data_IF_333382445478
#
_entry.id   IF_333382445478
#
_cell.length_a   1.000
_cell.length_b   1.000
_cell.length_c   1.000
_cell.angle_alpha   90.00
_cell.angle_beta   90.00
_cell.angle_gamma   90.00
#
_symmetry.space_group_name_H-M   'P 1'
#
loop_
_entity.id
_entity.type
_entity.pdbx_description
1 polymer ?
#
# COMPACT_ATOMS: atom_id res chain seq x y z
N UNK A 1 12.63 19.56 25.80
CA UNK A 1 10.76 19.66 25.28
C UNK A 1 11.02 20.24 23.69
N UNK A 2 12.25 20.91 23.27
CA UNK A 2 12.70 21.45 22.06
C UNK A 2 13.50 20.28 21.18
N UNK A 3 14.22 19.14 21.33
CA UNK A 3 14.49 17.91 20.97
C UNK A 3 13.05 17.04 20.67
N UNK A 4 11.99 17.29 20.94
CA UNK A 4 10.89 15.98 20.66
C UNK A 4 10.76 16.55 19.28
N UNK A 5 9.99 18.00 19.56
CA UNK A 5 9.20 18.76 18.12
C UNK A 5 10.30 18.79 16.82
N UNK A 6 11.67 18.24 16.94
CA UNK A 6 12.83 18.91 16.23
C UNK A 6 12.30 17.08 15.25
N UNK A 7 12.57 15.92 15.84
CA UNK A 7 11.91 14.65 15.56
C UNK A 7 11.03 14.81 14.68
N UNK A 8 9.82 15.16 14.78
CA UNK A 8 8.72 14.74 14.64
C UNK A 8 8.63 15.45 13.17
N UNK A 9 9.72 16.64 13.11
CA UNK A 9 9.60 17.33 11.55
C UNK A 9 9.88 16.12 10.33
N UNK A 10 10.65 14.84 10.58
CA UNK A 10 11.50 14.45 9.07
C UNK A 10 10.14 13.16 8.58
N UNK A 11 9.16 13.25 9.12
CA UNK A 11 8.20 12.18 8.55
C UNK A 11 7.38 12.87 7.72
N UNK A 12 7.58 13.54 6.81
CA UNK A 12 6.96 13.78 5.67
C UNK A 12 6.93 11.94 4.67
N UNK A 13 5.94 11.49 4.71
CA UNK A 13 6.86 10.36 3.71
C UNK A 13 6.64 11.62 1.95
N UNK A 14 7.42 11.52 1.33
CA UNK A 14 7.88 11.80 -0.16
C UNK A 14 6.56 11.10 -0.85
N UNK A 15 5.25 12.12 -1.32
CA UNK A 15 4.48 11.45 -2.14
C UNK A 15 5.66 10.87 -3.83
N UNK A 16 5.53 10.28 -3.64
CA UNK A 16 6.63 9.44 -4.75
C UNK A 16 5.40 8.99 -5.67
N UNK A 17 4.79 9.54 -6.88
CA UNK A 17 3.63 9.30 -7.39
C UNK A 17 4.36 8.28 -8.84
N UNK A 18 5.01 6.90 -8.18
CA UNK A 18 4.82 5.88 -8.80
C UNK A 18 3.52 4.94 -9.48
N UNK A 19 2.28 5.45 -9.62
CA UNK A 19 1.25 5.01 -9.83
C UNK A 19 1.18 4.87 -11.16
N UNK A 20 0.63 3.55 -11.64
CA UNK A 20 0.08 3.22 -13.34
C UNK A 20 -0.69 4.86 -13.68
N UNK A 21 -0.44 5.75 -14.43
CA UNK A 21 -1.29 6.46 -15.41
C UNK A 21 -1.86 6.35 -16.49
N UNK A 22 -2.75 7.01 -16.94
CA UNK A 22 -3.19 6.85 -17.75
C UNK A 22 -2.36 7.93 -18.93
N UNK A 23 -1.73 7.52 -19.86
CA UNK A 23 -0.53 7.92 -20.65
C UNK A 23 -1.58 8.53 -22.31
N UNK A 24 -2.58 7.83 -22.74
CA UNK A 24 -3.32 8.62 -23.77
C UNK A 24 -4.57 7.46 -23.91
N UNK A 25 -5.31 8.37 -24.67
CA UNK A 25 -7.10 7.41 -25.22
C UNK A 25 -7.38 7.78 -26.23
N UNK A 26 -7.80 7.21 -26.76
CA UNK A 26 -9.29 6.76 -28.15
C UNK A 26 -10.45 6.85 -27.86
N UNK A 27 -11.39 7.68 -28.43
CA UNK A 27 -11.07 8.86 -28.23
C UNK A 27 -10.25 9.57 -26.94
N UNK A 28 -9.47 10.85 -27.57
CA UNK A 28 -8.95 11.53 -26.60
C UNK A 28 -9.90 12.55 -26.06
N UNK A 29 -9.10 12.61 -24.92
CA UNK A 29 -9.80 13.33 -23.40
C UNK A 29 -10.14 14.48 -23.98
N UNK A 30 -11.65 15.14 -24.24
CA UNK A 30 -11.85 16.76 -24.87
C UNK A 30 -12.27 16.73 -26.23
N UNK A 31 -12.22 15.21 -27.04
CA UNK A 31 -12.12 15.09 -28.35
C UNK A 31 -13.65 15.71 -28.62
N UNK A 32 -13.86 16.32 -29.86
CA UNK A 32 -15.19 16.54 -30.76
C UNK A 32 -15.45 15.52 -31.87
N UNK A 33 -16.04 14.17 -32.19
CA UNK A 33 -16.07 13.70 -32.89
C UNK A 33 -17.21 13.71 -33.93
N UNK A 34 -16.51 13.88 -35.19
CA UNK A 34 -17.77 13.82 -36.23
C UNK A 34 -17.96 12.16 -36.61
N UNK A 35 -17.37 11.39 -35.95
CA UNK A 35 -17.92 9.98 -36.22
C UNK A 35 -18.20 9.08 -34.57
N UNK A 36 -19.22 8.46 -34.62
CA UNK A 36 -19.29 7.29 -33.31
C UNK A 36 -18.16 6.80 -32.92
N UNK A 37 -17.17 6.58 -31.76
CA UNK A 37 -16.30 5.78 -32.12
C UNK A 37 -17.29 4.05 -31.53
N UNK A 38 -16.68 3.24 -32.05
CA UNK A 38 -16.94 1.54 -31.75
C UNK A 38 -16.02 0.74 -30.27
N UNK A 39 -15.26 1.56 -30.28
CA UNK A 39 -14.57 1.01 -28.94
C UNK A 39 -14.13 2.50 -28.50
N UNK A 40 -13.42 1.63 -27.49
CA UNK A 40 -12.65 2.78 -26.22
C UNK A 40 -11.21 2.19 -26.26
N UNK A 41 -10.33 2.85 -26.34
CA UNK A 41 -8.70 2.21 -26.36
C UNK A 41 -7.94 3.10 -25.31
N UNK A 42 -7.58 2.87 -24.51
CA UNK A 42 -6.62 3.24 -23.29
C UNK A 42 -5.43 2.48 -23.27
N UNK A 43 -4.63 3.92 -22.77
CA UNK A 43 -2.86 3.14 -23.12
C UNK A 43 -2.45 3.74 -21.71
N UNK A 44 -2.10 2.84 -20.90
CA UNK A 44 -1.11 3.31 -19.44
C UNK A 44 0.42 3.41 -19.30
N UNK A 45 0.81 4.19 -18.46
CA UNK A 45 2.25 3.65 -18.05
C UNK A 45 2.64 2.51 -17.95
N UNK A 46 1.95 1.47 -17.60
CA UNK A 46 2.35 0.41 -16.91
C UNK A 46 1.42 -0.52 -17.58
N UNK A 47 1.60 -1.78 -17.51
CA UNK A 47 0.76 -2.95 -17.92
C UNK A 47 -0.83 -3.19 -17.09
N UNK A 48 -2.10 -2.81 -17.20
CA UNK A 48 -3.02 -3.13 -16.07
C UNK A 48 -3.05 -4.59 -16.13
N UNK A 49 -3.72 -5.53 -15.19
CA UNK A 49 -4.23 -6.29 -14.60
C UNK A 49 -5.73 -6.23 -14.89
N UNK A 50 -5.94 -7.15 -16.14
CA UNK A 50 -7.70 -7.24 -16.69
C UNK A 50 -8.56 -7.10 -15.99
N UNK A 51 -8.38 -8.65 -14.58
CA UNK A 51 -9.37 -8.59 -13.45
C UNK A 51 -9.74 -7.52 -12.56
N UNK A 52 -8.52 -6.69 -12.47
CA UNK A 52 -8.92 -5.28 -11.81
C UNK A 52 -9.25 -3.94 -12.55
N UNK A 53 -9.50 -4.71 -13.91
CA UNK A 53 -9.54 -3.07 -14.81
C UNK A 53 -11.21 -3.09 -14.86
N UNK A 54 -11.62 -1.90 -15.01
CA UNK A 54 -12.99 -1.55 -14.87
C UNK A 54 -13.20 -0.46 -15.78
N UNK A 55 -14.01 0.06 -17.01
CA UNK A 55 -14.46 1.03 -17.40
C UNK A 55 -15.60 1.17 -17.73
N UNK A 56 -16.44 2.32 -17.50
CA UNK A 56 -17.78 2.46 -17.60
C UNK A 56 -17.44 3.28 -18.65
N UNK A 57 -18.54 3.91 -19.93
CA UNK A 57 -18.62 4.80 -20.39
C UNK A 57 -20.23 5.22 -20.02
N UNK A 58 -20.45 6.68 -19.70
CA UNK A 58 -21.81 7.23 -19.31
C UNK A 58 -22.09 7.85 -20.27
N UNK A 59 -23.43 8.05 -20.80
CA UNK A 59 -23.97 8.49 -21.92
C UNK A 59 -24.38 10.17 -21.87
N UNK A 60 -24.81 11.65 -22.27
CA UNK A 60 -25.13 12.28 -22.06
C UNK A 60 -26.43 12.79 -21.05
N UNK A 61 -27.04 11.75 -21.54
CA UNK A 61 -28.41 11.40 -20.32
C UNK A 61 -27.77 10.99 -18.98
N UNK A 62 -26.58 10.85 -18.42
CA UNK A 62 -26.25 9.84 -17.03
C UNK A 62 -26.47 8.89 -17.15
N UNK A 63 -26.31 7.88 -18.50
CA UNK A 63 -26.68 6.03 -18.41
C UNK A 63 -25.69 5.86 -18.34
N UNK A 64 -25.67 4.59 -18.24
CA UNK A 64 -24.70 4.11 -18.45
C UNK A 64 -24.57 3.19 -20.29
N UNK A 65 -23.30 3.17 -20.35
CA UNK A 65 -24.05 2.57 -21.77
C UNK A 65 -22.81 0.79 -21.50
N UNK A 66 -23.68 0.30 -22.64
CA UNK A 66 -23.47 -1.39 -22.59
C UNK A 66 -22.08 -1.25 -23.05
N UNK A 67 -20.87 -2.18 -22.64
CA UNK A 67 -19.73 -2.25 -22.91
C UNK A 67 -19.54 -3.81 -23.48
N UNK A 68 -19.26 -4.22 -24.07
CA UNK A 68 -18.47 -5.58 -24.33
C UNK A 68 -17.54 -6.41 -23.17
N UNK A 69 -17.31 -7.61 -23.22
CA UNK A 69 -15.94 -7.66 -22.34
C UNK A 69 -14.41 -6.82 -22.74
N UNK A 70 -14.01 -6.62 -21.78
CA UNK A 70 -12.42 -6.11 -21.63
C UNK A 70 -10.85 -6.90 -22.52
N UNK A 71 -10.52 -6.25 -23.07
CA UNK A 71 -9.41 -6.89 -23.72
C UNK A 71 -8.35 -6.11 -23.78
N UNK A 72 -7.00 -6.76 -23.14
CA UNK A 72 -5.66 -6.25 -23.55
C UNK A 72 -5.32 -5.90 -25.59
N UNK A 73 -4.84 -4.78 -25.58
CA UNK A 73 -4.59 -5.19 -27.04
C UNK A 73 -3.95 -6.07 -27.39
N UNK A 74 -4.07 -6.67 -28.75
CA UNK A 74 -3.06 -7.57 -29.59
C UNK A 74 -1.56 -6.90 -29.72
N UNK A 75 -1.56 -5.59 -30.16
CA UNK A 75 -0.20 -5.05 -30.26
C UNK A 75 0.72 -4.61 -28.89
N UNK A 76 -0.19 -4.50 -27.61
CA UNK A 76 0.52 -3.91 -26.45
C UNK A 76 -0.08 -4.26 -25.17
N UNK A 77 0.29 -5.13 -24.22
CA UNK A 77 -0.35 -4.84 -22.82
C UNK A 77 -0.44 -4.10 -22.28
N UNK A 78 -0.14 -2.84 -22.57
CA UNK A 78 -0.04 -1.53 -21.71
C UNK A 78 -1.47 -0.91 -22.42
N UNK A 79 -2.44 -1.37 -23.39
CA UNK A 79 -3.53 -1.01 -23.62
C UNK A 79 -4.26 -1.41 -23.60
N UNK A 80 -5.84 -0.83 -22.97
CA UNK A 80 -6.83 -1.77 -22.91
C UNK A 80 -7.67 -1.19 -24.04
N UNK A 81 -8.57 -2.14 -24.70
CA UNK A 81 -9.50 -2.21 -25.83
C UNK A 81 -10.63 -2.37 -25.45
N UNK A 82 -11.77 -2.06 -25.38
CA UNK A 82 -13.34 -2.02 -24.69
C UNK A 82 -14.33 -2.03 -26.19
N UNK A 83 -15.04 -2.66 -26.52
CA UNK A 83 -15.94 -2.43 -27.51
C UNK A 83 -17.38 -1.66 -27.26
N UNK A 84 -17.75 -0.88 -27.71
CA UNK A 84 -18.84 0.02 -27.56
C UNK A 84 -20.05 -1.05 -28.15
N UNK A 85 -21.45 -1.78 -27.40
CA UNK A 85 -22.03 -2.69 -27.65
C UNK A 85 -22.83 -1.76 -28.24
N UNK A 86 -23.14 -0.51 -27.43
CA UNK A 86 -24.72 0.14 -27.73
C UNK A 86 -24.46 0.99 -28.61
N UNK A 87 -25.59 1.37 -29.85
CA UNK A 87 -25.50 2.67 -30.24
C UNK A 87 -25.43 3.82 -29.60
N UNK A 88 -24.56 4.88 -30.40
CA UNK A 88 -24.22 6.47 -29.75
C UNK A 88 -24.89 7.03 -30.22
N UNK A 89 -25.74 8.28 -29.18
CA UNK A 89 -26.38 9.71 -29.73
C UNK A 89 -25.39 10.57 -29.14
N UNK A 90 -25.80 12.00 -30.41
CA UNK A 90 -24.94 12.88 -29.86
C UNK A 90 -24.97 13.35 -28.71
N UNK A 91 -23.62 14.14 -28.01
CA UNK A 91 -23.64 14.72 -26.99
C UNK A 91 -22.54 14.26 -25.76
N UNK A 92 -22.35 14.96 -25.14
CA UNK A 92 -21.00 14.29 -24.29
C UNK A 92 -21.11 12.96 -23.46
N UNK A 93 -19.87 12.63 -23.57
CA UNK A 93 -19.66 11.43 -23.06
C UNK A 93 -18.36 10.92 -21.72
N UNK A 94 -18.90 10.64 -20.41
CA UNK A 94 -17.76 10.86 -19.90
C UNK A 94 -17.24 9.10 -19.93
N UNK A 95 -16.13 8.82 -19.74
CA UNK A 95 -15.35 7.63 -19.54
C UNK A 95 -14.62 7.64 -17.99
N UNK A 96 -15.05 6.84 -17.75
CA UNK A 96 -14.75 6.37 -16.16
C UNK A 96 -13.98 5.54 -15.80
N UNK A 97 -12.69 4.81 -15.62
CA UNK A 97 -11.78 3.76 -15.40
C UNK A 97 -11.22 3.99 -14.01
N UNK A 98 -10.72 2.43 -13.82
CA UNK A 98 -10.30 1.91 -12.79
C UNK A 98 -9.32 0.94 -13.55
N UNK A 99 -7.99 1.32 -12.38
CA UNK A 99 -7.26 0.18 -13.31
C UNK A 99 -6.32 -0.72 -12.25
N UNK A 100 -5.50 -1.72 -11.66
CA UNK A 100 -4.39 -1.78 -11.19
C UNK A 100 -3.51 -2.32 -11.55
N UNK A 101 -2.09 -2.19 -11.33
CA UNK A 101 -0.82 -2.74 -12.14
C UNK A 101 -0.88 -4.31 -10.86
N UNK A 102 0.70 -4.95 -10.89
CA UNK A 102 0.79 -6.03 -10.39
C UNK A 102 0.91 -5.58 -8.84
N UNK A 103 0.91 -4.70 -8.28
CA UNK A 103 1.44 -3.90 -7.17
C UNK A 103 -0.33 -4.09 -6.19
N UNK A 104 -1.34 -4.25 -7.11
CA UNK A 104 -2.48 -4.16 -6.67
C UNK A 104 -3.27 -2.84 -6.02
N UNK A 105 -2.72 -2.02 -6.46
CA UNK A 105 -3.16 -0.21 -5.93
C UNK A 105 -4.34 0.00 -6.92
N UNK A 106 -5.07 0.33 -7.00
CA UNK A 106 -6.07 0.89 -7.98
C UNK A 106 -6.08 2.19 -7.75
N UNK A 107 -6.05 2.44 -9.02
CA UNK A 107 -5.59 3.83 -9.56
C UNK A 107 -7.25 3.93 -10.57
N UNK A 108 -7.64 5.75 -10.63
CA UNK A 108 -9.27 6.11 -11.18
C UNK A 108 -9.09 7.25 -11.97
N UNK A 109 -9.63 7.37 -12.75
CA UNK A 109 -9.49 8.54 -13.54
C UNK A 109 -10.83 8.52 -13.97
N UNK A 110 -11.06 10.10 -14.76
CA UNK A 110 -12.30 10.28 -16.03
C UNK A 110 -11.53 10.78 -16.67
N UNK A 111 -12.36 11.18 -18.14
CA UNK A 111 -12.60 11.65 -18.90
C UNK A 111 -13.63 12.11 -19.82
N UNK A 112 -13.76 13.17 -20.54
CA UNK A 112 -14.81 13.76 -21.40
C UNK A 112 -14.17 13.05 -22.92
N UNK A 113 -15.49 13.07 -23.33
CA UNK A 113 -15.50 13.44 -24.93
C UNK A 113 -16.75 13.75 -25.18
N UNK A 114 -16.99 14.03 -26.61
CA UNK A 114 -18.53 14.82 -27.36
C UNK A 114 -18.39 14.02 -28.86
N UNK A 115 -19.67 13.64 -28.76
CA UNK A 115 -20.02 13.26 -30.33
C UNK A 115 -20.77 14.42 -30.88
N UNK A 116 -20.45 14.86 -32.11
CA UNK A 116 -21.39 15.94 -32.94
C UNK A 116 -23.37 15.19 -33.25
N UNK A 117 -23.66 16.61 -33.08
CA UNK A 117 -24.84 16.34 -33.69
C UNK A 117 -24.72 16.12 -34.87
N UNK A 118 -25.69 15.34 -35.76
CA UNK A 118 -25.14 14.51 -37.38
C UNK A 118 -23.90 13.70 -37.70
N UNK A 119 -23.34 13.62 -36.21
CA UNK A 119 -22.09 11.89 -36.71
C UNK A 119 -22.42 10.63 -37.16
N UNK A 120 -21.30 10.24 -38.03
CA UNK A 120 -21.52 9.06 -38.42
C UNK A 120 -21.76 8.14 -38.01
N UNK A 121 -22.44 7.24 -38.19
CA UNK A 121 -22.49 5.94 -37.25
C UNK A 121 -23.13 5.92 -35.73
N UNK A 122 -23.64 7.10 -35.86
CA UNK A 122 -25.24 7.48 -35.01
C UNK A 122 -25.81 6.31 -34.93
N UNK A 123 -26.73 5.50 -34.02
CA UNK A 123 -27.57 4.97 -34.05
C UNK A 123 -29.13 5.40 -34.64
N UNK A 124 -29.81 5.21 -35.81
CA UNK A 124 -30.55 5.74 -36.76
C UNK A 124 -31.35 5.01 -36.37
N UNK A 125 -32.52 5.40 -35.78
CA UNK A 125 -33.55 5.15 -35.58
C UNK A 125 -33.60 5.74 -37.43
N UNK A 126 -35.10 4.29 -38.06
CA UNK A 126 -34.64 4.54 -39.65
C UNK A 126 -36.02 5.28 -40.05
N UNK A 127 -35.72 6.54 -40.45
CA UNK A 127 -36.87 7.14 -41.64
C UNK A 127 -36.52 7.74 -42.74
N UNK A 128 -36.69 6.99 -43.32
CA UNK A 128 -35.91 7.15 -45.11
C UNK A 128 -37.00 8.69 -45.62
N UNK A 129 -36.47 9.48 -46.00
CA UNK A 129 -36.69 10.20 -47.25
C UNK A 129 -35.78 11.42 -47.88
N UNK A 130 -35.49 12.17 -48.69
CA UNK A 130 -34.42 12.50 -49.28
C UNK A 130 -34.28 13.75 -49.70
N UNK A 131 -33.18 14.29 -50.36
CA UNK A 131 -32.42 15.50 -51.09
C UNK A 131 -32.17 16.62 -50.41
N UNK A 132 -31.06 17.52 -51.03
CA UNK A 132 -30.15 17.28 -51.90
C UNK A 132 -28.50 18.38 -51.41
N UNK A 133 -27.40 18.02 -51.99
CA UNK A 133 -26.64 18.95 -52.33
C UNK A 133 -25.85 20.57 -51.39
N UNK A 134 -24.98 20.63 -50.80
CA UNK A 134 -23.86 21.45 -51.18
C UNK A 134 -23.89 22.58 -49.87
N UNK A 135 -23.29 22.40 -49.13
CA UNK A 135 -21.80 24.13 -49.12
C UNK A 135 -20.96 24.14 -47.35
N UNK A 136 -20.15 23.88 -47.67
CA UNK A 136 -18.92 24.56 -46.95
C UNK A 136 -19.44 24.51 -45.16
N UNK A 137 -18.59 23.81 -44.33
CA UNK A 137 -17.74 24.23 -43.60
C UNK A 137 -16.23 23.61 -42.75
N UNK A 138 -15.38 24.50 -43.09
CA UNK A 138 -14.03 24.29 -42.73
C UNK A 138 -13.35 23.08 -41.71
N UNK A 139 -12.61 22.53 -42.14
CA UNK A 139 -11.67 21.59 -41.27
C UNK A 139 -10.91 22.24 -40.69
N UNK A 140 -10.97 22.08 -39.06
CA UNK A 140 -10.00 22.84 -38.09
C UNK A 140 -9.42 21.52 -37.85
N UNK A 141 -7.98 20.98 -38.19
CA UNK A 141 -7.26 20.53 -36.89
C UNK A 141 -7.16 20.85 -36.01
N UNK A 142 -7.17 20.34 -34.65
CA UNK A 142 -6.95 20.17 -33.28
C UNK A 142 -5.63 20.23 -33.92
N UNK A 143 -4.44 20.81 -33.40
CA UNK A 143 -3.04 20.67 -33.70
C UNK A 143 -2.44 19.69 -33.16
N UNK A 144 -1.20 18.97 -33.32
CA UNK A 144 -0.33 18.32 -32.98
C UNK A 144 0.21 18.20 -31.60
N UNK A 145 -0.18 16.92 -30.61
CA UNK A 145 0.12 17.18 -29.58
C UNK A 145 1.88 17.28 -29.45
N UNK A 146 2.49 17.27 -28.75
CA UNK A 146 4.22 17.28 -28.66
C UNK A 146 4.26 15.61 -27.96
N UNK A 147 5.13 15.36 -28.69
CA UNK A 147 5.47 14.19 -28.28
C UNK A 147 6.74 14.21 -26.83
N UNK A 148 5.38 14.22 -25.80
CA UNK A 148 6.42 14.17 -24.01
C UNK A 148 5.41 14.58 -23.39
N UNK A 149 4.00 15.01 -23.54
CA UNK A 149 3.26 15.51 -22.55
C UNK A 149 2.75 14.30 -21.84
N UNK A 150 3.42 13.45 -20.68
CA UNK A 150 2.73 13.11 -19.71
C UNK A 150 2.01 13.62 -19.54
N UNK A 151 0.28 13.24 -18.96
CA UNK A 151 -0.58 14.06 -18.68
C UNK A 151 -0.96 14.24 -17.18
N UNK A 152 0.29 14.31 -16.49
CA UNK A 152 0.27 14.43 -14.69
C UNK A 152 -0.45 16.19 -14.25
N UNK A 153 -1.58 16.33 -15.02
CA UNK A 153 -2.65 17.18 -14.34
C UNK A 153 -3.03 17.35 -12.99
N UNK A 154 -2.41 17.57 -11.63
CA UNK A 154 -3.81 17.51 -10.99
C UNK A 154 -4.74 17.94 -11.09
N UNK A 155 -5.04 19.34 -11.59
CA UNK A 155 -6.54 20.00 -11.82
C UNK A 155 -7.53 18.75 -12.28
N UNK A 156 -7.01 17.99 -12.85
CA UNK A 156 -7.96 16.68 -13.02
C UNK A 156 -8.15 15.72 -12.60
N UNK A 157 -7.58 15.32 -11.22
CA UNK A 157 -8.13 14.42 -10.01
C UNK A 157 -8.95 15.21 -8.92
N UNK A 158 -9.83 15.45 -9.05
CA UNK A 158 -11.22 15.09 -8.18
C UNK A 158 -11.92 13.91 -8.54
N UNK A 159 -12.43 12.93 -7.73
CA UNK A 159 -12.62 13.08 -6.73
C UNK A 159 -12.26 11.14 -5.96
N UNK A 160 -11.76 11.21 -5.20
CA UNK A 160 -11.79 9.63 -4.25
C UNK A 160 -13.49 9.62 -3.46
N UNK A 161 -14.52 9.36 -4.61
CA UNK A 161 -15.77 9.40 -4.27
C UNK A 161 -16.52 7.70 -4.00
N UNK A 162 -14.83 6.77 -3.70
CA UNK A 162 -15.24 5.58 -2.79
C UNK A 162 -13.85 5.17 -2.20
N UNK A 163 -14.10 4.09 -1.49
CA UNK A 163 -12.89 3.63 -0.41
C UNK A 163 -11.66 3.25 -1.09
N UNK A 164 -10.42 4.11 -1.04
CA UNK A 164 -9.20 4.29 -1.64
C UNK A 164 -7.80 3.60 -0.77
N UNK A 165 -6.62 3.21 -1.22
CA UNK A 165 -5.57 3.41 -0.46
C UNK A 165 -5.08 4.74 0.61
N UNK A 166 -5.47 5.45 0.15
CA UNK A 166 -5.25 7.14 0.68
C UNK A 166 -6.45 7.39 1.77
N UNK A 167 -7.84 6.76 1.57
CA UNK A 167 -8.64 7.23 2.43
C UNK A 167 -7.85 6.79 3.80
N UNK A 168 -8.62 7.30 4.55
CA UNK A 168 -8.42 7.72 6.07
C UNK A 168 -8.36 6.47 6.88
N UNK A 169 -9.34 5.38 7.04
CA UNK A 169 -9.52 4.40 7.16
C UNK A 169 -8.12 3.51 7.11
N UNK A 170 -8.13 3.33 5.62
CA UNK A 170 -6.97 2.67 4.74
C UNK A 170 -5.67 2.89 5.63
N UNK A 171 -5.41 4.18 5.53
CA UNK A 171 -4.13 4.78 6.39
C UNK A 171 -3.59 4.55 7.96
N UNK A 172 -5.19 4.37 8.40
CA UNK A 172 -5.39 3.79 9.65
C UNK A 172 -4.81 2.46 10.07
N UNK A 173 -5.58 1.48 9.38
CA UNK A 173 -5.37 0.58 9.14
C UNK A 173 -3.77 -0.06 8.80
N UNK A 174 -2.98 0.79 7.74
CA UNK A 174 -1.74 0.59 7.75
C UNK A 174 -1.05 1.29 8.92
N UNK A 175 -1.49 2.28 9.61
CA UNK A 175 -0.67 2.57 10.79
C UNK A 175 -0.67 1.89 11.82
N UNK A 176 -1.81 0.85 12.18
CA UNK A 176 -2.17 0.03 13.09
C UNK A 176 -0.92 -1.26 12.44
N UNK A 177 -1.19 -1.55 11.15
CA UNK A 177 -0.14 -2.35 10.77
C UNK A 177 1.65 -1.94 11.42
N UNK A 178 1.63 -1.18 11.09
CA UNK A 178 3.28 -0.33 11.66
C UNK A 178 3.50 -0.95 12.96
N UNK A 179 2.25 -0.30 13.61
CA UNK A 179 2.64 -0.38 15.09
C UNK A 179 2.70 -1.74 15.45
N UNK A 180 1.73 -2.49 15.08
CA UNK A 180 2.40 -4.11 15.42
C UNK A 180 3.34 -4.62 15.18
N UNK A 181 3.95 -4.33 13.73
CA UNK A 181 5.35 -4.42 13.69
C UNK A 181 6.75 -3.81 14.76
N UNK A 182 5.98 -2.94 14.93
CA UNK A 182 7.24 -1.86 15.84
C UNK A 182 7.20 -2.54 17.49
N UNK A 183 5.84 -3.29 18.19
CA UNK A 183 5.98 -3.59 18.95
C UNK A 183 6.83 -4.99 18.51
N UNK A 184 6.40 -5.85 18.02
CA UNK A 184 7.23 -7.09 17.83
C UNK A 184 8.33 -7.26 17.88
N UNK A 185 9.13 -6.43 16.66
CA UNK A 185 10.54 -6.59 16.48
C UNK A 185 10.98 -5.40 17.72
N UNK A 186 10.74 -4.55 18.75
CA UNK A 186 10.49 -3.94 19.99
C UNK A 186 10.96 -5.21 20.98
N UNK A 187 9.80 -6.23 21.22
CA UNK A 187 9.84 -7.45 21.79
C UNK A 187 10.94 -7.95 21.63
N UNK A 188 11.49 -8.27 20.60
CA UNK A 188 12.11 -9.70 20.13
C UNK A 188 13.58 -8.82 20.71
N UNK A 189 13.99 -8.08 20.60
CA UNK A 189 15.16 -6.74 20.70
C UNK A 189 15.56 -6.50 22.53
N UNK A 190 14.07 -5.60 22.77
CA UNK A 190 14.30 -6.16 24.13
C UNK A 190 15.29 -7.51 24.79
N UNK A 191 14.29 -8.91 24.46
CA UNK A 191 14.68 -9.90 25.09
C UNK A 191 16.18 -10.13 24.42
N UNK A 192 16.50 -10.16 23.56
CA UNK A 192 17.95 -10.38 23.03
C UNK A 192 18.83 -9.39 23.35
N UNK A 193 18.73 -8.29 23.49
CA UNK A 193 19.58 -7.16 23.34
C UNK A 193 19.89 -6.22 24.95
N UNK A 194 18.48 -5.80 25.34
CA UNK A 194 18.55 -5.28 26.64
C UNK A 194 18.87 -6.09 27.78
N UNK A 195 17.78 -7.19 27.76
CA UNK A 195 18.06 -8.31 28.83
C UNK A 195 19.14 -9.00 28.71
N UNK A 196 19.60 -9.84 27.14
CA UNK A 196 21.06 -9.94 26.83
C UNK A 196 22.19 -9.05 27.84
N UNK A 197 22.17 -7.62 27.53
CA UNK A 197 23.15 -6.98 28.29
C UNK A 197 22.58 -7.34 29.81
N UNK A 198 21.65 -7.61 30.55
CA UNK A 198 21.67 -7.06 32.00
C UNK A 198 21.92 -8.78 32.26
N UNK A 199 21.51 -10.02 31.52
CA UNK A 199 22.11 -11.08 31.68
C UNK A 199 23.38 -11.27 32.04
N UNK A 200 24.73 -10.43 31.04
CA UNK A 200 26.30 -10.53 31.43
C UNK A 200 26.91 -9.72 32.46
N UNK A 201 25.64 -8.94 33.09
CA UNK A 201 25.80 -8.04 34.19
C UNK A 201 25.53 -8.27 35.79
N UNK A 202 24.52 -9.22 35.57
CA UNK A 202 23.99 -9.96 36.79
C UNK A 202 23.32 -11.18 37.01
N UNK A 203 23.19 -12.08 38.24
CA UNK A 203 22.96 -13.13 37.82
C UNK A 203 21.63 -13.63 36.96
N UNK A 204 22.46 -14.35 35.85
CA UNK A 204 21.18 -14.78 34.83
C UNK A 204 20.01 -15.23 35.22
N UNK A 205 19.68 -16.45 36.50
CA UNK A 205 18.59 -16.77 37.23
C UNK A 205 18.08 -15.50 37.68
N UNK A 206 18.01 -13.99 38.03
CA UNK A 206 17.41 -13.21 38.48
C UNK A 206 15.81 -13.12 38.29
N UNK A 207 15.19 -13.59 38.88
CA UNK A 207 13.45 -13.61 38.93
C UNK A 207 12.90 -12.23 38.44
N UNK A 208 13.66 -11.18 38.87
CA UNK A 208 13.06 -10.29 37.67
C UNK A 208 13.68 -10.56 35.78
N UNK A 209 14.74 -11.23 35.67
CA UNK A 209 14.76 -10.91 34.27
C UNK A 209 14.02 -12.28 33.64
N UNK A 210 13.69 -13.32 34.52
CA UNK A 210 12.67 -14.16 33.63
C UNK A 210 10.72 -13.75 34.11
N UNK A 211 10.36 -13.19 35.28
CA UNK A 211 9.52 -12.21 34.66
C UNK A 211 9.51 -11.21 33.72
N UNK A 212 10.22 -10.49 33.36
CA UNK A 212 10.49 -9.37 32.31
C UNK A 212 10.74 -10.51 31.14
N UNK A 213 11.61 -11.65 30.93
CA UNK A 213 11.35 -12.40 29.56
C UNK A 213 9.51 -13.09 29.41
N UNK A 214 9.40 -13.31 30.25
CA UNK A 214 7.97 -13.69 30.38
C UNK A 214 5.94 -12.79 30.19
N UNK A 215 6.29 -11.42 30.61
CA UNK A 215 5.83 -10.60 30.40
C UNK A 215 6.01 -10.00 29.11
N UNK A 216 7.34 -10.32 28.34
CA UNK A 216 7.76 -9.49 27.29
C UNK A 216 6.90 -10.44 26.06
N UNK A 217 7.14 -12.14 26.45
CA UNK A 217 6.67 -12.79 25.59
C UNK A 217 4.99 -12.87 25.18
N UNK A 218 4.58 -12.91 26.89
CA UNK A 218 3.18 -12.42 26.73
C UNK A 218 2.62 -11.31 26.18
N UNK A 219 3.18 -9.81 26.18
CA UNK A 219 2.93 -8.74 25.07
C UNK A 219 2.82 -9.29 23.80
N UNK A 220 4.04 -9.70 23.46
CA UNK A 220 4.28 -9.78 21.94
C UNK A 220 3.31 -11.27 21.26
N UNK A 221 2.93 -12.38 22.15
CA UNK A 221 1.76 -13.13 21.76
C UNK A 221 0.54 -12.53 21.63
N UNK A 222 -0.04 -11.33 22.42
CA UNK A 222 -1.15 -10.59 22.13
C UNK A 222 -1.08 -9.74 21.11
N UNK A 223 -0.07 -9.50 21.07
CA UNK A 223 0.50 -8.33 20.57
C UNK A 223 0.37 -8.71 18.68
N UNK A 224 1.08 -10.00 18.59
CA UNK A 224 0.98 -10.65 17.16
C UNK A 224 -0.55 -11.15 16.37
N UNK A 225 -1.14 -11.14 17.78
CA UNK A 225 -2.72 -11.63 17.66
C UNK A 225 -3.49 -10.77 17.27
N UNK A 226 -3.35 -9.61 17.72
CA UNK A 226 -3.85 -8.06 17.21
C UNK A 226 -3.42 -7.85 16.31
N UNK A 227 -1.98 -8.00 15.51
CA UNK A 227 -1.71 -7.51 14.61
C UNK A 227 -2.28 -8.28 13.01
N UNK A 228 -2.23 -10.07 13.51
CA UNK A 228 -3.30 -10.89 12.67
C UNK A 228 -4.43 -10.19 12.44
N UNK A 229 -5.62 -9.73 13.69
CA UNK A 229 -6.89 -9.11 13.01
C UNK A 229 -6.88 -8.35 12.53
N UNK A 230 -5.66 -6.99 12.35
CA UNK A 230 -5.53 -6.17 11.77
C UNK A 230 -4.80 -6.49 10.14
N UNK A 231 -4.66 -7.30 9.91
CA UNK A 231 -4.16 -8.43 8.65
C UNK A 231 -5.72 -8.59 7.86
N UNK A 232 -6.40 -8.91 8.78
CA UNK A 232 -7.79 -9.20 8.29
C UNK A 232 -8.66 -8.21 7.64
N UNK A 233 -8.38 -7.14 8.65
CA UNK A 233 -8.78 -5.78 8.15
C UNK A 233 -8.57 -5.14 7.09
N UNK A 234 -6.99 -5.16 6.66
CA UNK A 234 -6.04 -5.04 5.82
C UNK A 234 -6.74 -5.52 4.42
N UNK A 235 -6.85 -7.13 4.55
CA UNK A 235 -7.43 -7.77 3.75
C UNK A 235 -8.77 -7.18 2.79
N UNK A 236 -9.66 -6.75 3.67
CA UNK A 236 -11.33 -6.06 3.69
C UNK A 236 -10.85 -4.88 3.12
N UNK A 237 -10.30 -4.14 3.57
CA UNK A 237 -9.62 -3.20 2.98
C UNK A 237 -9.49 -2.70 1.31
N UNK A 238 -8.24 -3.45 1.44
CA UNK A 238 -7.60 -3.51 0.20
C UNK A 238 -8.75 -3.77 -1.30
N UNK A 239 -9.72 -4.84 -0.44
CA UNK A 239 -10.54 -5.83 -1.47
C UNK A 239 -11.78 -4.84 -1.89
N UNK A 240 -11.97 -4.40 -0.39
CA UNK A 240 -13.09 -2.78 -0.93
C UNK A 240 -12.92 -2.07 -1.84
N UNK A 241 -11.12 -1.65 -1.92
CA UNK A 241 -10.51 -0.78 -3.04
C UNK A 241 -10.45 -1.10 -4.29
N UNK A 242 -10.09 -2.64 -3.94
CA UNK A 242 -10.18 -2.81 -5.35
C UNK A 242 -11.51 -3.33 -5.93
N UNK A 243 -12.61 -3.97 -5.25
CA UNK A 243 -13.35 -4.53 -6.22
C UNK A 243 -14.84 -3.87 -5.99
N UNK A 244 -14.77 -2.85 -4.75
CA UNK A 244 -16.23 -2.07 -4.76
C UNK A 244 -16.76 -2.70 -4.06
N UNK A 245 -18.11 -2.12 -3.29
CA UNK A 245 -18.86 -2.23 -2.07
C UNK A 245 -19.19 -3.55 -2.40
N UNK A 246 -20.14 -3.94 -3.15
CA UNK A 246 -20.77 -5.10 -3.34
C UNK A 246 -19.83 -6.54 -3.96
N UNK A 247 -19.02 -6.35 -4.23
CA UNK A 247 -18.04 -7.56 -5.37
C UNK A 247 -16.81 -7.53 -4.09
N UNK A 248 -16.82 -6.57 -3.29
CA UNK A 248 -15.57 -6.85 -1.78
C UNK A 248 -15.61 -8.44 -1.53
N UNK A 249 -16.65 -9.21 -1.48
CA UNK A 249 -16.61 -10.38 -0.74
C UNK A 249 -16.32 -11.47 -1.99
N UNK A 250 -16.47 -11.08 -2.97
CA UNK A 250 -16.33 -12.24 -4.12
C UNK A 250 -14.95 -13.06 -3.94
N UNK A 251 -15.41 -14.66 -3.53
CA UNK A 251 -14.45 -15.56 -3.07
C UNK A 251 -13.11 -15.44 -4.51
N UNK A 252 -13.83 -15.71 -5.71
CA UNK A 252 -12.25 -15.24 -6.92
C UNK A 252 -12.19 -14.00 -7.20
N UNK A 253 -12.91 -13.46 -6.97
CA UNK A 253 -11.80 -11.95 -7.02
C UNK A 253 -10.49 -12.04 -6.13
N UNK A 254 -11.15 -11.80 -4.71
CA UNK A 254 -10.12 -12.23 -3.57
C UNK A 254 -8.87 -13.27 -3.45
N UNK A 255 -9.46 -14.12 -4.62
CA UNK A 255 -8.12 -15.49 -4.69
C UNK A 255 -7.25 -14.85 -6.10
N UNK A 256 -7.83 -14.39 -6.72
CA UNK A 256 -7.16 -13.63 -7.82
C UNK A 256 -6.00 -12.67 -7.21
N UNK A 257 -6.50 -11.42 -6.40
CA UNK A 257 -5.65 -10.45 -5.85
C UNK A 257 -5.14 -11.58 -5.22
N UNK A 258 -5.12 -12.04 -3.94
CA UNK A 258 -3.91 -13.11 -3.53
C UNK A 258 -3.09 -13.43 -4.31
N UNK A 259 -3.52 -14.33 -5.60
CA UNK A 259 -2.86 -15.19 -5.99
C UNK A 259 -2.14 -14.36 -6.74
N UNK A 260 -2.16 -13.23 -7.56
CA UNK A 260 -1.82 -12.94 -8.90
C UNK A 260 -1.41 -11.21 -8.67
N UNK A 261 -1.05 -10.65 -7.22
CA UNK A 261 -0.61 -9.12 -7.06
C UNK A 261 0.33 -9.57 -5.69
N UNK A 262 1.78 -8.90 -6.23
CA UNK A 262 2.52 -8.24 -5.15
C UNK A 262 2.37 -8.45 -3.88
N UNK A 263 0.76 -7.38 -3.65
CA UNK A 263 0.32 -6.91 -2.59
C UNK A 263 -0.22 -8.22 -1.84
N UNK A 264 -0.81 -9.29 -2.88
CA UNK A 264 -1.25 -10.63 -2.00
C UNK A 264 -0.43 -11.83 -1.54
N UNK A 265 0.71 -11.56 -2.10
CA UNK A 265 2.17 -12.36 -1.85
C UNK A 265 2.51 -11.64 -0.62
N UNK A 266 2.89 -10.52 -0.58
CA UNK A 266 3.29 -9.74 0.67
C UNK A 266 2.21 -9.89 2.18
N UNK A 267 0.98 -9.96 1.56
CA UNK A 267 -0.04 -10.18 2.90
C UNK A 267 -0.14 -11.73 3.36
N UNK A 268 -0.29 -12.69 2.36
CA UNK A 268 -0.07 -13.76 2.76
C UNK A 268 1.40 -14.62 3.66
N UNK A 269 2.55 -13.42 3.21
CA UNK A 269 4.01 -14.14 3.79
C UNK A 269 3.47 -13.30 5.50
N UNK A 270 2.77 -11.80 5.48
CA UNK A 270 2.50 -11.25 6.25
C UNK A 270 1.73 -12.25 7.80
N UNK A 271 0.74 -12.77 6.85
CA UNK A 271 -0.34 -13.66 7.71
C UNK A 271 0.43 -14.87 8.18
N UNK A 272 1.48 -15.51 7.62
CA UNK A 272 2.26 -16.69 8.01
C UNK A 272 3.36 -16.38 8.90
N UNK A 273 3.64 -14.86 9.26
CA UNK A 273 4.67 -14.50 9.80
C UNK A 273 3.86 -14.15 11.14
N UNK A 274 2.88 -13.84 11.51
CA UNK A 274 2.04 -13.46 12.11
C UNK A 274 1.35 -14.34 13.01
N UNK A 275 1.39 -15.76 11.99
CA UNK A 275 1.00 -17.30 12.85
C UNK A 275 1.91 -17.69 13.56
N UNK A 276 2.86 -17.44 12.64
CA UNK A 276 4.88 -18.35 13.24
C UNK A 276 5.02 -17.64 14.73
N UNK A 277 4.70 -16.14 14.90
CA UNK A 277 5.01 -15.34 15.90
C UNK A 277 4.01 -15.70 16.57
N UNK A 278 2.70 -15.84 17.15
CA UNK A 278 1.73 -16.27 17.63
C UNK A 278 2.29 -17.95 18.46
N UNK A 279 2.72 -18.55 17.82
CA UNK A 279 3.69 -19.99 18.58
C UNK A 279 4.26 -19.36 18.90
N UNK A 280 5.29 -18.94 18.17
CA UNK A 280 6.72 -18.96 19.04
C UNK A 280 6.92 -18.19 19.90
N UNK A 281 5.78 -17.08 20.05
CA UNK A 281 6.07 -16.08 21.51
C UNK A 281 5.23 -16.80 22.85
N UNK A 282 4.20 -17.78 22.68
CA UNK A 282 3.46 -18.84 22.89
C UNK A 282 4.62 -20.08 23.97
N UNK A 283 5.94 -20.50 22.64
CA UNK A 283 6.67 -21.29 23.59
C UNK A 283 7.55 -20.62 24.24
N UNK A 284 7.92 -18.97 23.82
CA UNK A 284 8.85 -18.15 24.51
C UNK A 284 8.64 -17.85 26.01
N UNK A 285 7.35 -17.64 26.11
CA UNK A 285 6.06 -17.72 28.10
C UNK A 285 6.73 -18.73 28.51
N UNK A 286 6.97 -19.85 27.52
CA UNK A 286 7.20 -21.01 28.74
C UNK A 286 8.72 -21.34 28.94
N UNK A 287 9.48 -20.60 28.45
CA UNK A 287 10.54 -20.51 28.93
C UNK A 287 11.56 -21.10 27.27
N UNK A 288 11.04 -21.28 26.38
CA UNK A 288 11.62 -22.40 24.98
C UNK A 288 12.70 -21.06 24.78
N UNK A 289 13.62 -21.35 24.12
CA UNK A 289 14.77 -20.40 23.70
C UNK A 289 14.54 -20.71 22.15
N UNK A 290 13.89 -22.04 21.71
CA UNK A 290 14.11 -22.05 20.05
C UNK A 290 12.81 -21.46 20.38
N UNK A 291 11.99 -21.23 21.10
CA UNK A 291 10.78 -19.77 21.00
C UNK A 291 11.01 -18.47 20.46
N UNK A 292 12.19 -17.99 21.17
CA UNK A 292 12.65 -16.75 21.21
C UNK A 292 13.33 -16.80 19.43
N UNK A 293 14.44 -17.83 19.25
CA UNK A 293 14.81 -17.69 18.19
C UNK A 293 13.82 -17.71 16.58
N UNK A 294 12.61 -18.35 16.97
CA UNK A 294 11.75 -18.50 15.96
C UNK A 294 10.95 -16.87 15.93
N UNK A 295 10.83 -16.63 17.40
CA UNK A 295 9.97 -15.11 16.96
C UNK A 295 10.83 -14.13 16.79
N UNK A 296 11.88 -13.95 16.80
CA UNK A 296 13.01 -13.13 15.88
C UNK A 296 12.92 -13.43 14.14
N UNK A 297 13.01 -14.55 13.96
CA UNK A 297 12.33 -15.01 12.73
C UNK A 297 11.16 -14.10 12.08
N UNK A 298 10.10 -14.72 12.81
CA UNK A 298 8.95 -14.13 12.26
C UNK A 298 9.26 -12.48 12.54
N UNK A 299 9.44 -11.89 13.32
CA UNK A 299 9.44 -10.51 13.13
C UNK A 299 10.75 -9.78 12.10
N UNK A 300 11.13 -10.30 12.14
CA UNK A 300 12.23 -9.73 10.57
C UNK A 300 11.78 -10.11 9.07
N UNK A 301 10.93 -11.26 9.15
CA UNK A 301 10.08 -11.21 8.04
C UNK A 301 8.81 -10.18 8.05
N UNK A 302 8.43 -10.02 9.37
CA UNK A 302 7.26 -9.09 9.24
C UNK A 302 7.71 -7.38 9.22
N UNK A 303 8.89 -7.52 9.58
CA UNK A 303 9.29 -6.21 9.01
C UNK A 303 9.49 -5.80 7.50
N UNK A 304 9.83 -6.64 6.99
CA UNK A 304 10.02 -6.95 5.66
C UNK A 304 8.57 -6.49 4.74
N UNK A 305 7.47 -7.01 5.42
CA UNK A 305 6.53 -7.44 4.37
C UNK A 305 5.57 -6.01 3.61
N UNK A 306 5.71 -5.37 4.76
CA UNK A 306 5.78 -3.97 4.05
C UNK A 306 6.33 -3.14 2.76
N UNK A 307 7.52 -3.70 2.61
CA UNK A 307 8.69 -3.37 2.03
C UNK A 307 7.93 -4.18 0.31
N UNK A 308 7.85 -5.59 0.58
CA UNK A 308 7.21 -6.33 -0.15
C UNK A 308 6.03 -6.55 -0.95
N UNK A 309 4.74 -5.23 -0.16
CA UNK A 309 3.47 -5.21 -0.30
C UNK A 309 3.24 -3.19 -0.55
N UNK A 310 4.54 -2.52 -0.78
CA UNK A 310 4.03 -1.50 -1.16
C UNK A 310 5.24 -0.81 -1.97
N UNK A 311 5.87 0.44 -2.05
CA UNK A 311 6.34 0.98 -3.09
C UNK A 311 7.52 0.78 -3.40
N UNK A 312 8.50 0.44 -2.55
CA UNK A 312 9.74 -0.20 -2.79
C UNK A 312 10.39 -2.05 -3.82
N UNK A 313 8.87 -2.80 -3.70
CA UNK A 313 8.56 -3.16 -4.79
C UNK A 313 8.52 -2.90 -5.87
N UNK A 314 7.93 -1.67 -6.26
CA UNK A 314 8.03 -1.31 -7.68
C UNK A 314 8.60 -0.37 -8.30
N UNK A 315 10.02 -0.23 -7.38
CA UNK A 315 10.99 0.68 -7.71
C UNK A 315 11.92 0.67 -9.36
N UNK A 316 11.51 1.85 -10.02
CA UNK A 316 12.08 1.37 -11.77
C UNK A 316 13.46 1.14 -11.32
N UNK A 317 14.24 1.37 -10.71
CA UNK A 317 15.86 0.45 -10.53
C UNK A 317 16.45 0.55 -8.94
N UNK A 318 17.12 -0.80 -8.95
CA UNK A 318 17.90 -0.79 -7.86
C UNK A 318 16.50 -1.34 -6.63
N UNK A 319 15.38 -1.82 -7.42
CA UNK A 319 14.15 -2.53 -6.49
C UNK A 319 14.98 -3.61 -5.21
N UNK A 320 15.52 -4.78 -5.60
CA UNK A 320 16.07 -5.00 -4.22
C UNK A 320 16.95 -4.54 -3.15
N UNK A 321 17.66 -3.30 -3.74
CA UNK A 321 18.03 -2.31 -2.27
C UNK A 321 16.97 -1.41 -1.98
N UNK A 322 16.05 -0.57 -2.59
CA UNK A 322 15.20 -0.39 -1.79
C UNK A 322 14.09 -0.99 -0.62
N UNK A 323 13.74 -2.57 -1.39
CA UNK A 323 12.67 -3.10 -0.64
C UNK A 323 14.17 -3.92 0.65
N UNK A 324 15.84 -3.88 0.57
CA UNK A 324 16.24 -4.19 1.75
C UNK A 324 16.47 -2.87 2.70
N UNK A 325 16.53 -1.71 2.08
CA UNK A 325 17.10 -0.64 3.20
C UNK A 325 15.56 -0.26 3.56
N UNK A 326 13.92 -0.60 3.40
CA UNK A 326 12.85 0.23 3.70
C UNK A 326 12.51 -1.21 5.14
N UNK A 327 13.06 -2.52 5.22
CA UNK A 327 12.99 -3.60 5.55
C UNK A 327 13.74 -3.46 6.57
N UNK A 328 14.97 -2.93 6.53
CA UNK A 328 16.30 -2.90 7.12
C UNK A 328 15.60 -0.85 8.43
N UNK A 329 15.58 0.02 7.80
CA UNK A 329 14.46 1.07 8.59
C UNK A 329 13.78 0.66 9.42
N UNK A 330 12.58 -0.20 8.77
CA UNK A 330 11.80 -0.70 10.08
C UNK A 330 12.26 -1.76 11.11
N UNK A 331 13.39 -2.23 10.83
CA UNK A 331 13.77 -2.74 12.10
C UNK A 331 14.68 -1.66 13.07
N UNK A 332 14.90 -0.64 12.14
CA UNK A 332 16.00 0.07 12.64
C UNK A 332 15.29 0.77 13.29
N UNK A 333 13.90 1.55 12.78
CA UNK A 333 12.83 2.21 14.15
C UNK A 333 12.01 1.44 14.63
N UNK A 334 11.93 0.44 14.57
CA UNK A 334 11.44 -0.66 15.75
C UNK A 334 12.20 -0.90 16.65
N UNK A 335 13.10 -1.89 16.58
CA UNK A 335 14.65 -1.68 17.42
C UNK A 335 14.65 -0.68 18.56
N UNK A 336 14.40 0.47 18.36
CA UNK A 336 14.50 2.00 18.86
C UNK A 336 13.32 2.24 19.65
N UNK A 337 12.26 2.24 18.92
CA UNK A 337 10.93 2.85 19.78
C UNK A 337 10.43 1.78 19.96
N UNK A 338 10.15 0.76 19.62
CA UNK A 338 9.01 -0.14 20.12
C UNK A 338 10.12 -1.19 21.37
N UNK A 339 12.03 -1.09 21.32
CA UNK A 339 12.06 -1.95 22.48
C UNK A 339 12.06 -1.00 23.96
N UNK A 340 12.03 0.36 23.47
CA UNK A 340 11.74 1.50 24.48
C UNK A 340 10.47 1.17 25.28
N UNK A 341 9.10 1.27 24.37
CA UNK A 341 7.70 0.95 24.80
C UNK A 341 8.32 -0.24 25.88
N UNK A 342 8.65 -1.59 25.62
CA UNK A 342 8.97 -2.45 26.32
C UNK A 342 9.66 -2.29 27.07
N UNK A 343 10.82 -1.48 27.42
CA UNK A 343 11.48 -0.92 28.39
C UNK A 343 10.56 -0.51 29.46
N UNK A 344 9.50 0.37 28.76
CA UNK A 344 8.70 1.18 29.70
C UNK A 344 7.46 0.39 30.31
N UNK A 345 6.64 -0.92 29.76
CA UNK A 345 6.11 -1.14 29.89
C UNK A 345 5.95 -2.58 30.52
N UNK A 346 7.28 -3.47 30.21
CA UNK A 346 8.00 -4.40 30.98
C UNK A 346 8.89 -4.40 31.83
N UNK A 347 10.18 -3.85 31.45
CA UNK A 347 11.31 -3.59 31.93
C UNK A 347 11.19 -2.90 33.06
N UNK A 348 10.77 -1.96 33.19
CA UNK A 348 10.37 -0.87 34.59
C UNK A 348 9.53 -1.55 35.35
N UNK A 349 8.50 -2.09 35.31
CA UNK A 349 7.40 -2.73 35.76
C UNK A 349 8.03 -3.59 36.42
N UNK A 350 9.01 -4.47 36.06
CA UNK A 350 9.24 -5.93 36.84
C UNK A 350 10.82 -5.21 38.20
N UNK A 351 11.30 -4.44 37.01
CA UNK A 351 12.17 -3.64 38.48
C UNK A 351 11.43 -2.81 39.90
N UNK A 352 10.66 -2.07 39.30
CA UNK A 352 9.88 -2.11 40.44
C UNK A 352 9.13 -3.23 41.76
N UNK A 353 9.24 -4.10 40.80
CA UNK A 353 8.89 -5.39 41.98
C UNK A 353 9.80 -6.02 43.34
N UNK A 354 11.00 -5.61 42.61
CA UNK A 354 12.12 -5.75 43.81
C UNK A 354 11.77 -5.06 45.11
N UNK A 355 12.75 -5.06 46.46
CA UNK A 355 12.50 -4.58 47.32
C UNK A 355 12.69 -3.10 47.19
N UNK A 356 12.48 -2.49 47.73
CA UNK A 356 12.87 -0.71 47.78
C UNK A 356 14.25 -0.27 48.02
N UNK A 357 14.47 -0.64 48.54
CA UNK A 357 16.26 -0.28 48.35
C UNK A 357 16.97 -0.79 47.14
N UNK A 358 16.36 -1.93 46.09
CA UNK A 358 17.03 -2.44 44.99
C UNK A 358 16.48 -1.67 43.97
N UNK A 359 15.30 -1.03 43.81
CA UNK A 359 14.63 -0.91 42.52
C UNK A 359 14.87 0.28 41.94
N UNK A 360 16.44 1.40 42.46
CA UNK A 360 16.17 2.54 41.61
C UNK A 360 17.61 1.97 40.95
N UNK A 361 18.65 1.11 41.63
CA UNK A 361 18.97 0.30 41.06
C UNK A 361 19.31 -0.25 40.04
N UNK A 362 17.84 -1.11 39.77
CA UNK A 362 17.41 -1.87 39.08
C UNK A 362 17.29 -1.26 37.78
N UNK A 363 15.72 0.02 37.87
CA UNK A 363 15.72 0.51 36.63
C UNK A 363 16.84 1.73 36.04
N UNK A 364 17.87 2.06 36.77
CA UNK A 364 18.92 2.83 36.77
C UNK A 364 19.49 1.78 35.08
N UNK A 365 19.39 0.19 35.62
CA UNK A 365 20.43 -0.59 34.70
C UNK A 365 19.94 -1.29 33.46
N UNK A 366 18.36 -1.15 33.54
CA UNK A 366 17.47 -1.20 32.48
C UNK A 366 17.76 0.06 31.74
N UNK A 367 17.83 1.09 32.02
CA UNK A 367 17.83 1.97 31.42
C UNK A 367 19.48 2.19 30.44
N UNK A 368 20.30 2.10 31.41
CA UNK A 368 21.45 2.23 30.90
C UNK A 368 21.67 0.70 29.61
N UNK A 369 20.86 -0.39 29.97
CA UNK A 369 20.98 -1.60 28.70
C UNK A 369 20.31 -0.74 27.97
N UNK A 370 19.49 0.02 27.65
CA UNK A 370 18.57 0.50 26.90
C UNK A 370 19.40 1.14 25.67
N UNK A 371 20.13 2.27 26.41
CA UNK A 371 21.14 3.49 25.66
C UNK A 371 21.83 2.67 24.68
N UNK A 372 22.83 1.78 24.28
CA UNK A 372 23.28 1.10 23.59
C UNK A 372 22.33 0.62 22.13
N UNK A 373 21.63 -0.02 22.62
CA UNK A 373 20.54 0.02 21.99
C UNK A 373 19.54 0.10 20.97
N UNK A 374 19.37 1.69 21.91
CA UNK A 374 18.64 2.77 20.91
C UNK A 374 19.78 3.73 20.08
N UNK A 375 21.18 3.81 20.96
CA UNK A 375 21.95 4.07 19.37
C UNK A 375 22.50 3.36 18.23
N UNK A 376 22.52 2.04 18.39
CA UNK A 376 22.38 1.27 17.23
C UNK A 376 21.46 1.26 16.35
N UNK A 377 20.10 0.98 16.75
CA UNK A 377 18.73 0.84 15.93
C UNK A 377 18.40 2.13 15.25
N UNK A 378 18.98 3.33 16.11
CA UNK A 378 18.68 4.88 15.48
C UNK A 378 19.59 5.18 14.44
N UNK A 379 20.79 4.66 14.27
CA UNK A 379 21.75 4.72 13.69
C UNK A 379 21.49 3.87 12.09
N UNK A 380 20.88 3.04 12.25
CA UNK A 380 20.52 2.19 11.63
C UNK A 380 19.49 3.05 10.81
N UNK A 381 18.03 3.77 11.83
CA UNK A 381 16.86 3.84 10.95
C UNK A 381 17.80 5.47 10.60
N UNK A 382 18.32 5.85 10.69
CA UNK A 382 18.75 7.54 10.13
C UNK A 382 19.62 6.86 8.74
N UNK A 383 20.97 6.01 8.26
CA UNK A 383 21.55 5.56 7.84
C UNK A 383 20.51 5.40 6.77
N UNK A 384 19.35 4.44 6.80
CA UNK A 384 18.91 4.05 5.60
C UNK A 384 17.65 5.15 5.55
N UNK A 385 17.42 5.90 6.70
CA UNK A 385 16.47 7.03 6.11
C UNK A 385 17.06 8.09 4.90
N UNK A 386 18.61 8.21 4.87
CA UNK A 386 19.01 9.34 4.26
C UNK A 386 19.40 8.61 2.89
N UNK A 387 19.49 7.72 2.91
CA UNK A 387 20.00 6.46 1.50
C UNK A 387 18.33 6.52 0.92
N UNK A 388 17.39 5.74 1.69
CA UNK A 388 15.97 6.26 0.49
C UNK A 388 15.55 7.78 0.28
N UNK A 389 16.05 8.87 0.86
CA UNK A 389 15.95 9.99 0.64
C UNK A 389 16.80 10.51 -0.79
N UNK A 390 18.15 9.75 -0.64
CA UNK A 390 19.01 9.50 -1.89
C UNK A 390 18.17 9.20 -3.12
N UNK A 391 17.91 7.98 -2.96
CA UNK A 391 17.16 6.98 -3.84
C UNK A 391 16.16 7.64 -4.77
N UNK A 392 15.00 8.68 -3.85
CA UNK A 392 14.07 9.40 -4.75
C UNK A 392 14.18 11.09 -4.96
N UNK A 393 15.65 11.56 -4.87
CA UNK A 393 16.09 12.90 -5.64
C UNK A 393 17.10 12.87 -6.45
N UNK A 394 17.76 11.52 -6.44
CA UNK A 394 18.76 11.05 -7.75
C UNK A 394 19.76 11.93 -7.41
#
# INVERSE_FOLDING_TARGET
MTLLVAMLAFVTPGLALAHIALKSSVPSKGAHLATAPRALRLTFTEAPELTFTRIELIGPDGTPVNLDELRAAADSPMVIVVRIASALTAGAYTVRWQIAGKDGHPVRGRFVFTIAPGAQGLGADRIIAPAPSEVGATITNPGQTPPGAVHHDPVTMPESEGFDSESALYVFIRWLTFMGILLLVGVVTFHHVVLGFLRRKQNPDSPMLSAASSRAAMVGMWGAAALGIVALLRLYAQSLAMHGGQQAFGGGLIASMLGKTVWGWGWLLQVVAVLGAVLAFRAARRGSTAGWSFAAISAVILAFTPALSGHASSAPRLTLLAVLADGVHVIGASGWLGSLLIVLVVGIPAAMQLAEGERGAAVAEVINAYSPTALVFAGIAAATGVFAAWLHIG
#
